data_IF_340469451884
#
_entry.id   IF_340469451884
#
_cell.length_a   1.000
_cell.length_b   1.000
_cell.length_c   1.000
_cell.angle_alpha   90.00
_cell.angle_beta   90.00
_cell.angle_gamma   90.00
#
_symmetry.space_group_name_H-M   'P 1'
#
loop_
_entity.id
_entity.type
_entity.pdbx_description
1 polymer ?
#
# COMPACT_ATOMS: atom_id res chain seq x y z
N UNK A 1 14.99 47.57 13.22
CA UNK A 1 13.59 46.92 13.72
C UNK A 1 13.14 45.49 14.92
N UNK A 2 13.31 44.80 15.49
CA UNK A 2 13.22 43.79 15.98
C UNK A 2 11.92 43.36 15.47
N UNK A 3 12.02 41.90 15.15
CA UNK A 3 11.19 41.21 14.84
C UNK A 3 10.39 40.69 15.91
N UNK A 4 9.07 40.97 16.46
CA UNK A 4 8.56 40.30 17.61
C UNK A 4 8.19 38.94 16.97
N UNK A 5 8.72 37.62 17.72
CA UNK A 5 8.22 36.21 17.30
C UNK A 5 6.59 36.48 18.63
N UNK A 6 5.59 36.11 17.44
CA UNK A 6 4.51 36.19 18.50
C UNK A 6 4.52 34.92 18.62
N UNK A 7 4.50 34.45 19.96
CA UNK A 7 4.18 33.17 20.75
C UNK A 7 3.01 33.05 20.64
N UNK A 8 1.95 32.37 19.33
CA UNK A 8 0.63 32.04 19.40
C UNK A 8 0.50 31.14 20.61
N UNK A 9 -0.62 31.48 21.45
CA UNK A 9 -1.29 30.77 22.51
C UNK A 9 -2.14 29.51 22.15
N UNK A 10 -2.20 28.64 23.21
CA UNK A 10 -2.28 27.31 23.28
C UNK A 10 -3.58 27.51 22.25
N UNK A 11 -4.96 28.13 22.86
CA UNK A 11 -6.23 28.11 22.28
C UNK A 11 -6.19 28.49 20.57
N UNK A 12 -4.88 29.52 20.22
CA UNK A 12 -5.51 30.13 18.87
C UNK A 12 -4.45 28.94 18.04
N UNK A 13 -3.61 28.70 18.63
CA UNK A 13 -3.16 27.05 18.22
C UNK A 13 -3.91 26.41 17.98
N UNK A 14 -4.86 26.00 18.61
CA UNK A 14 -5.67 25.22 18.81
C UNK A 14 -6.87 25.27 17.41
N UNK A 15 -7.11 26.78 17.89
CA UNK A 15 -8.19 27.06 16.65
C UNK A 15 -7.73 26.69 15.24
N UNK A 16 -6.35 27.40 15.01
CA UNK A 16 -5.25 26.81 14.11
C UNK A 16 -5.17 25.69 13.24
N UNK A 17 -5.33 24.84 13.71
CA UNK A 17 -5.42 23.20 14.17
C UNK A 17 -6.42 22.69 13.62
N UNK A 18 -7.89 22.77 14.27
CA UNK A 18 -9.24 23.01 13.87
C UNK A 18 -9.54 23.69 12.74
N UNK A 19 -9.14 24.57 12.50
CA UNK A 19 -9.16 25.28 10.86
C UNK A 19 -8.28 24.62 9.67
N UNK A 20 -7.37 23.70 10.16
CA UNK A 20 -6.00 22.76 9.19
C UNK A 20 -7.53 21.83 9.45
N UNK A 21 -8.01 21.22 9.99
CA UNK A 21 -9.14 20.30 9.69
C UNK A 21 -10.34 20.69 8.83
N UNK A 22 -10.78 21.92 8.52
CA UNK A 22 -11.67 22.55 8.02
C UNK A 22 -11.28 22.39 6.51
N UNK A 23 -10.15 22.70 5.75
CA UNK A 23 -10.06 22.52 4.70
C UNK A 23 -11.29 21.60 3.78
N UNK A 24 -10.81 20.71 4.17
CA UNK A 24 -11.65 19.76 3.33
C UNK A 24 -13.20 19.89 3.49
N UNK A 25 -12.86 20.56 4.78
CA UNK A 25 -15.10 20.34 5.25
C UNK A 25 -15.11 21.46 4.50
N UNK A 26 -14.76 22.35 4.67
CA UNK A 26 -15.40 23.96 3.88
C UNK A 26 -15.59 23.88 2.60
N UNK A 27 -14.74 22.55 1.73
CA UNK A 27 -15.01 22.23 0.10
C UNK A 27 -16.36 21.22 0.10
N UNK A 28 -16.62 20.66 1.29
CA UNK A 28 -17.86 20.04 1.28
C UNK A 28 -19.21 21.09 1.20
N UNK A 29 -19.23 21.89 1.54
CA UNK A 29 -20.26 22.82 1.73
C UNK A 29 -20.12 23.47 -0.19
N UNK A 30 -19.33 23.43 -1.04
CA UNK A 30 -19.68 24.45 -2.34
C UNK A 30 -19.49 23.67 -3.18
N UNK A 31 -19.73 22.26 -3.17
CA UNK A 31 -19.54 21.00 -4.36
C UNK A 31 -21.51 21.04 -5.23
N UNK A 32 -20.68 20.98 -6.04
CA UNK A 32 -22.19 20.10 -7.33
C UNK A 32 -21.51 18.70 -7.74
N UNK A 33 -22.10 17.95 -7.80
CA UNK A 33 -21.27 16.64 -9.05
C UNK A 33 -20.87 16.61 -10.65
N UNK A 34 -19.47 17.31 -10.48
CA UNK A 34 -19.36 17.33 -11.66
C UNK A 34 -20.28 15.75 -13.00
N UNK A 35 -20.25 16.28 -13.83
CA UNK A 35 -21.59 15.88 -14.76
C UNK A 35 -20.74 15.06 -15.67
N UNK A 36 -19.65 14.48 -15.73
CA UNK A 36 -18.38 14.00 -16.39
C UNK A 36 -18.72 12.62 -15.67
N UNK A 37 -19.31 11.09 -16.59
CA UNK A 37 -19.22 10.24 -16.65
C UNK A 37 -18.22 9.51 -17.43
N UNK A 38 -17.98 7.69 -16.71
CA UNK A 38 -17.31 6.80 -17.68
C UNK A 38 -18.46 6.89 -19.14
N UNK A 39 -17.91 6.74 -19.89
CA UNK A 39 -18.54 5.72 -21.48
C UNK A 39 -18.06 4.64 -21.08
N UNK A 40 -19.09 3.81 -21.44
CA UNK A 40 -18.53 1.95 -21.77
C UNK A 40 -17.24 1.17 -21.77
N UNK A 41 -16.64 1.99 -23.34
CA UNK A 41 -15.23 1.74 -23.31
C UNK A 41 -13.90 2.22 -22.74
N UNK A 42 -14.56 3.38 -21.96
CA UNK A 42 -13.82 3.85 -20.92
C UNK A 42 -13.43 3.56 -19.66
N UNK A 43 -14.21 2.77 -19.05
CA UNK A 43 -15.06 2.10 -17.79
C UNK A 43 -13.90 0.82 -17.92
N UNK A 44 -13.98 0.15 -19.05
CA UNK A 44 -13.54 -1.18 -19.32
C UNK A 44 -11.75 -1.03 -19.47
N UNK A 45 -11.16 0.02 -19.87
CA UNK A 45 -10.17 0.56 -20.30
C UNK A 45 -9.51 0.96 -19.03
N UNK A 46 -10.24 1.87 -18.45
CA UNK A 46 -9.57 2.29 -16.83
C UNK A 46 -9.12 1.02 -15.93
N UNK A 47 -10.43 0.56 -16.17
CA UNK A 47 -10.39 -0.77 -15.06
C UNK A 47 -9.45 -1.82 -15.18
N UNK A 48 -9.22 -2.07 -16.45
CA UNK A 48 -8.34 -3.15 -16.86
C UNK A 48 -6.73 -2.55 -16.63
N UNK A 49 -6.87 -1.06 -17.01
CA UNK A 49 -5.28 -0.68 -16.81
C UNK A 49 -4.94 -0.26 -15.04
N UNK A 50 -6.12 -0.42 -14.12
CA UNK A 50 -5.83 -0.14 -12.66
C UNK A 50 -5.74 -1.57 -12.19
N UNK A 51 -6.54 -2.81 -12.63
CA UNK A 51 -5.95 -4.22 -12.12
C UNK A 51 -4.68 -4.17 -12.39
N UNK A 52 -4.46 -3.90 -13.42
CA UNK A 52 -2.76 -4.09 -13.61
C UNK A 52 -1.85 -3.82 -13.18
N UNK A 53 -1.83 -2.06 -12.97
CA UNK A 53 -0.94 -1.73 -12.22
C UNK A 53 -0.99 -2.28 -10.83
N UNK A 54 -2.05 -2.66 -10.06
CA UNK A 54 -2.64 -3.36 -8.79
C UNK A 54 -1.55 -4.23 -8.79
N UNK A 55 -2.09 -5.35 -9.80
CA UNK A 55 -1.48 -6.57 -9.71
C UNK A 55 0.21 -6.34 -9.93
N UNK A 56 0.76 -5.64 -10.52
CA UNK A 56 2.41 -5.52 -10.30
C UNK A 56 2.93 -4.75 -9.47
N UNK A 57 2.33 -3.96 -8.40
CA UNK A 57 2.61 -3.20 -7.24
C UNK A 57 2.30 -4.88 -6.12
N UNK A 58 1.41 -5.40 -6.31
CA UNK A 58 1.09 -6.87 -5.62
C UNK A 58 2.02 -7.52 -5.88
N UNK A 59 2.41 -7.77 -6.98
CA UNK A 59 3.78 -8.70 -7.42
C UNK A 59 5.24 -8.29 -6.95
N UNK A 60 5.43 -7.29 -7.00
CA UNK A 60 6.63 -6.55 -6.56
C UNK A 60 6.34 -6.55 -4.74
N UNK A 61 5.70 -6.29 -3.89
CA UNK A 61 5.43 -6.58 -2.43
C UNK A 61 5.79 -8.11 -2.33
N UNK A 62 5.39 -9.03 -3.11
CA UNK A 62 5.44 -10.35 -2.50
C UNK A 62 6.65 -10.52 -2.84
N UNK A 63 7.56 -10.60 -3.95
CA UNK A 63 8.96 -11.18 -4.08
C UNK A 63 9.85 -10.69 -2.47
N UNK A 64 9.74 -9.03 -2.13
CA UNK A 64 10.92 -9.34 -0.37
C UNK A 64 10.39 -10.32 0.22
N UNK A 65 9.08 -10.59 0.33
CA UNK A 65 8.46 -11.64 1.52
C UNK A 65 9.10 -13.07 0.96
N UNK A 66 8.92 -13.40 -0.36
CA UNK A 66 9.22 -14.65 -1.03
C UNK A 66 10.92 -14.73 -0.89
N UNK A 67 11.55 -13.66 -1.20
CA UNK A 67 12.88 -14.05 -0.69
C UNK A 67 13.32 -14.62 1.07
N UNK A 68 12.21 -13.59 1.83
CA UNK A 68 12.58 -13.24 3.14
C UNK A 68 12.03 -15.26 3.60
N UNK A 69 11.35 -15.65 3.29
CA UNK A 69 10.59 -16.93 3.25
C UNK A 69 11.50 -18.42 2.75
N UNK A 70 12.38 -17.67 1.86
CA UNK A 70 13.13 -18.57 1.26
C UNK A 70 14.88 -18.62 1.80
N UNK A 71 14.89 -17.28 2.34
CA UNK A 71 15.98 -17.61 3.12
C UNK A 71 15.74 -17.98 5.06
N UNK A 72 14.78 -17.99 5.22
CA UNK A 72 14.01 -18.51 6.42
C UNK A 72 14.12 -19.95 6.58
N UNK A 73 13.70 -20.56 5.06
CA UNK A 73 13.51 -22.21 4.97
C UNK A 73 14.61 -22.52 5.06
N UNK A 74 15.83 -21.95 4.54
CA UNK A 74 17.28 -22.42 4.31
C UNK A 74 17.70 -22.65 5.45
N UNK A 75 17.92 -21.42 6.57
CA UNK A 75 18.36 -20.92 7.84
C UNK A 75 17.55 -22.60 8.73
N UNK A 76 16.15 -22.52 8.73
CA UNK A 76 15.31 -23.59 9.48
C UNK A 76 16.39 -25.06 10.11
N UNK A 77 16.87 -25.72 9.16
CA UNK A 77 17.82 -26.89 9.83
C UNK A 77 18.81 -26.58 10.67
N UNK A 78 19.88 -25.90 9.91
CA UNK A 78 21.39 -25.40 10.20
C UNK A 78 20.88 -25.74 11.96
N UNK A 79 20.17 -24.03 12.07
CA UNK A 79 19.81 -23.44 13.36
C UNK A 79 18.82 -24.39 14.29
N UNK A 80 18.52 -25.65 13.87
CA UNK A 80 18.29 -26.36 15.35
C UNK A 80 19.65 -27.34 15.60
N UNK A 81 20.46 -27.73 14.56
CA UNK A 81 21.46 -28.22 15.44
C UNK A 81 22.63 -26.98 16.47
N UNK A 82 23.04 -28.11 17.33
CA UNK A 82 23.58 -27.65 18.77
C UNK A 82 25.14 -27.34 18.03
N UNK A 83 25.49 -27.69 17.47
CA UNK A 83 27.19 -27.47 16.97
C UNK A 83 27.18 -26.32 16.30
N UNK A 84 26.15 -25.84 15.46
CA UNK A 84 25.94 -24.40 14.53
C UNK A 84 25.56 -23.78 15.39
N UNK A 85 24.69 -23.75 16.17
CA UNK A 85 24.02 -22.53 17.62
C UNK A 85 25.56 -22.29 18.50
N UNK A 86 26.24 -23.36 18.89
CA UNK A 86 27.38 -22.81 19.72
C UNK A 86 28.76 -21.83 18.68
N UNK A 87 28.53 -22.57 17.66
CA UNK A 87 29.42 -21.53 16.28
C UNK A 87 29.32 -20.46 16.52
N UNK A 88 27.65 -20.16 15.72
CA UNK A 88 27.19 -18.79 15.99
C UNK A 88 27.45 -17.97 17.23
N UNK A 89 27.28 -18.56 18.68
CA UNK A 89 27.66 -17.99 19.88
C UNK A 89 29.15 -17.18 20.01
N UNK A 90 30.10 -18.47 19.56
CA UNK A 90 31.70 -18.33 19.60
C UNK A 90 31.98 -17.04 18.73
N UNK A 91 30.95 -16.96 17.31
CA UNK A 91 31.11 -15.72 16.15
C UNK A 91 30.72 -14.75 16.30
N UNK A 92 30.10 -14.53 17.45
CA UNK A 92 29.50 -13.04 17.78
C UNK A 92 28.20 -12.79 16.67
N UNK A 93 27.73 -14.53 16.09
CA UNK A 93 26.14 -14.07 15.21
C UNK A 93 25.06 -15.05 16.05
N UNK A 94 25.12 -14.98 17.18
CA UNK A 94 23.84 -15.65 17.56
C UNK A 94 22.90 -15.14 17.69
N UNK A 95 22.76 -13.80 17.63
CA UNK A 95 21.77 -12.72 17.24
C UNK A 95 20.93 -12.70 15.62
N UNK A 96 19.94 -14.29 15.48
CA UNK A 96 19.62 -14.13 14.33
C UNK A 96 18.25 -13.28 14.39
N UNK A 97 18.30 -12.61 12.92
CA UNK A 97 16.96 -11.69 12.67
C UNK A 97 15.57 -12.24 12.99
N UNK A 98 14.52 -11.88 14.20
CA UNK A 98 13.32 -12.43 13.46
C UNK A 98 12.60 -12.96 12.96
N UNK A 99 12.71 -12.16 12.04
CA UNK A 99 12.14 -12.58 10.41
C UNK A 99 12.60 -14.07 10.08
N UNK A 100 13.84 -14.80 9.89
CA UNK A 100 14.80 -15.96 9.96
C UNK A 100 14.16 -16.84 10.67
N UNK A 101 14.03 -16.49 11.97
CA UNK A 101 13.55 -17.47 13.23
C UNK A 101 12.17 -18.07 13.47
N UNK A 102 11.32 -16.22 13.06
CA UNK A 102 10.08 -16.85 13.43
C UNK A 102 9.38 -16.61 11.98
N UNK A 103 9.84 -16.52 10.75
CA UNK A 103 8.82 -16.47 9.29
C UNK A 103 8.71 -14.79 9.38
N UNK A 104 8.59 -14.11 8.06
CA UNK A 104 8.07 -12.91 7.62
C UNK A 104 6.55 -12.16 8.70
N UNK A 105 6.55 -10.88 8.79
CA UNK A 105 5.65 -10.51 9.73
C UNK A 105 4.21 -10.48 8.49
N UNK A 106 3.34 -11.33 9.03
CA UNK A 106 1.71 -11.12 8.90
C UNK A 106 0.60 -10.57 9.27
N UNK A 107 0.97 -9.52 10.57
CA UNK A 107 -0.02 -8.40 11.17
C UNK A 107 0.68 -7.53 10.86
N UNK A 108 -0.21 -6.54 10.71
CA UNK A 108 -0.56 -5.01 10.94
C UNK A 108 -1.55 -4.18 10.50
N UNK A 109 -3.03 -4.81 10.92
CA UNK A 109 -4.05 -4.11 10.64
C UNK A 109 -4.53 -3.48 11.94
N UNK A 110 -4.22 -2.29 12.17
CA UNK A 110 -5.02 -1.58 12.98
C UNK A 110 -6.14 -1.64 13.04
N UNK A 111 -6.81 -2.06 14.16
CA UNK A 111 -8.46 -1.98 14.06
C UNK A 111 -9.25 -0.80 14.29
N UNK A 112 -10.10 -0.22 13.15
CA UNK A 112 -10.92 0.92 12.82
C UNK A 112 -11.46 1.06 14.25
N UNK A 113 -11.44 2.16 15.00
CA UNK A 113 -12.12 2.63 15.57
C UNK A 113 -13.51 2.92 15.90
N UNK A 114 -14.08 3.54 17.18
CA UNK A 114 -15.87 3.41 17.33
C UNK A 114 -16.14 4.20 16.20
N UNK A 115 -17.49 4.08 15.70
CA UNK A 115 -17.67 4.81 14.69
C UNK A 115 -18.33 6.44 14.80
N UNK A 116 -17.95 7.10 14.31
CA UNK A 116 -18.22 8.58 14.64
C UNK A 116 -18.78 9.02 13.45
N UNK A 117 -19.86 9.81 13.88
CA UNK A 117 -21.10 10.51 13.16
C UNK A 117 -20.42 11.54 11.96
N UNK A 118 -20.65 11.35 11.06
CA UNK A 118 -20.51 11.15 9.46
C UNK A 118 -20.24 13.28 9.32
N UNK A 119 -19.53 13.70 8.74
CA UNK A 119 -19.18 14.87 8.40
C UNK A 119 -19.73 15.27 6.93
N UNK A 120 -20.84 16.12 6.84
CA UNK A 120 -21.23 15.70 5.31
C UNK A 120 -21.14 14.86 4.48
N UNK A 121 -21.52 13.46 4.73
CA UNK A 121 -21.38 12.14 4.13
C UNK A 121 -20.59 11.78 4.38
N UNK A 122 -19.37 11.95 4.92
CA UNK A 122 -18.07 11.88 4.78
C UNK A 122 -17.22 11.04 6.04
N UNK A 123 -16.92 10.21 6.20
CA UNK A 123 -16.34 9.53 7.69
C UNK A 123 -15.14 10.55 7.61
N UNK A 124 -15.27 10.79 9.38
CA UNK A 124 -14.35 11.39 10.19
C UNK A 124 -12.67 10.52 9.61
N UNK A 125 -12.42 9.61 9.56
CA UNK A 125 -11.65 8.93 9.81
C UNK A 125 -11.19 8.97 8.14
N UNK A 126 -12.09 8.99 7.07
CA UNK A 126 -11.37 8.84 6.17
C UNK A 126 -11.25 10.72 5.06
N UNK A 127 -11.75 11.64 6.28
CA UNK A 127 -11.24 13.12 6.02
C UNK A 127 -9.86 12.92 6.79
N UNK A 128 -9.34 12.70 7.73
CA UNK A 128 -7.96 12.77 8.33
C UNK A 128 -7.14 11.81 7.82
N UNK A 129 -7.53 10.72 7.15
CA UNK A 129 -6.24 10.08 6.01
C UNK A 129 -6.14 11.25 5.08
N UNK A 130 -7.24 11.59 4.39
CA UNK A 130 -6.58 12.43 2.82
C UNK A 130 -6.19 13.96 3.74
N UNK A 131 -5.97 14.05 4.33
CA UNK A 131 -5.99 15.71 4.92
C UNK A 131 -4.36 16.17 4.58
N UNK A 132 -3.86 15.45 4.74
CA UNK A 132 -2.10 15.76 4.03
C UNK A 132 -2.36 15.82 2.34
N UNK A 133 -3.40 15.28 2.07
CA UNK A 133 -2.90 15.36 0.64
C UNK A 133 -4.08 16.34 -0.19
N UNK A 134 -3.63 16.80 -1.46
CA UNK A 134 -3.99 17.18 -2.11
C UNK A 134 -5.13 16.79 -2.99
N UNK A 135 -6.50 16.94 -2.01
CA UNK A 135 -7.50 16.25 -2.90
C UNK A 135 -8.57 17.33 -3.84
N UNK A 136 -8.92 16.78 -4.98
CA UNK A 136 -9.96 17.64 -5.58
C UNK A 136 -11.30 17.37 -5.08
N UNK A 137 -11.99 18.40 -5.03
CA UNK A 137 -13.31 18.52 -4.12
C UNK A 137 -13.92 17.49 -4.33
N UNK A 138 -14.16 16.84 -5.52
CA UNK A 138 -14.85 16.04 -6.39
C UNK A 138 -14.65 14.88 -6.20
N UNK A 139 -13.55 14.52 -5.35
CA UNK A 139 -13.68 13.10 -4.76
C UNK A 139 -13.94 12.79 -3.46
N UNK A 140 -14.41 13.85 -2.90
CA UNK A 140 -15.37 13.70 -1.94
C UNK A 140 -17.09 13.41 -2.06
N UNK A 141 -17.18 13.93 -3.56
CA UNK A 141 -18.73 13.68 -3.77
C UNK A 141 -18.62 12.37 -4.23
N UNK A 142 -17.61 11.73 -4.42
CA UNK A 142 -17.60 10.07 -4.95
C UNK A 142 -17.70 9.40 -3.91
N UNK A 143 -17.05 9.90 -2.84
CA UNK A 143 -17.11 9.14 -1.48
C UNK A 143 -18.65 9.18 -0.78
N UNK A 144 -18.81 9.89 -0.73
CA UNK A 144 -20.66 10.30 -0.36
C UNK A 144 -21.68 9.08 -0.90
N UNK A 145 -21.12 8.42 -1.73
CA UNK A 145 -22.01 7.23 -2.81
C UNK A 145 -21.76 6.19 -1.57
N UNK A 146 -20.49 6.07 -1.10
CA UNK A 146 -19.78 4.89 -0.46
C UNK A 146 -20.62 4.60 1.24
N UNK A 147 -20.50 3.65 2.04
CA UNK A 147 -20.91 2.85 3.47
C UNK A 147 -19.45 3.71 4.28
N UNK A 148 -20.22 4.02 5.27
CA UNK A 148 -18.22 4.68 5.79
C UNK A 148 -17.42 3.82 6.31
N UNK A 149 -17.18 2.28 6.23
CA UNK A 149 -16.22 1.68 5.93
C UNK A 149 -15.54 1.50 4.44
N UNK A 150 -16.49 1.38 3.55
CA UNK A 150 -15.88 1.60 2.65
C UNK A 150 -15.34 2.83 1.89
N UNK A 151 -15.63 3.96 2.42
CA UNK A 151 -15.16 5.54 2.31
C UNK A 151 -13.97 5.47 2.78
N UNK A 152 -13.42 5.02 3.77
CA UNK A 152 -11.97 4.43 4.53
C UNK A 152 -11.32 3.87 3.63
N UNK A 153 -11.77 2.51 3.18
CA UNK A 153 -11.73 1.80 2.59
C UNK A 153 -10.95 2.78 0.79
N UNK A 154 -11.40 3.57 0.27
CA UNK A 154 -11.40 4.23 -0.84
C UNK A 154 -10.44 4.69 -0.52
N UNK A 155 -10.19 5.85 0.89
CA UNK A 155 -9.26 7.12 1.43
C UNK A 155 -8.14 6.28 0.90
N UNK A 156 -7.99 5.18 1.91
CA UNK A 156 -6.53 3.94 1.95
C UNK A 156 -6.03 3.27 0.27
N UNK A 157 -6.94 3.06 -0.39
CA UNK A 157 -6.73 2.85 -1.72
C UNK A 157 -5.64 3.64 -2.47
N UNK A 158 -6.55 5.12 -2.24
CA UNK A 158 -6.24 6.36 -3.00
C UNK A 158 -4.45 6.73 -2.67
N UNK A 159 -4.70 6.35 -0.93
CA UNK A 159 -3.27 7.12 -1.12
C UNK A 159 -2.22 6.14 -1.10
N UNK A 160 -2.19 4.71 -0.81
CA UNK A 160 -1.48 3.45 -1.02
C UNK A 160 -0.74 3.91 -2.62
N UNK A 161 -1.85 3.88 -3.34
CA UNK A 161 -1.29 4.28 -5.09
C UNK A 161 -0.79 5.32 -5.55
N UNK A 162 -1.05 6.46 -4.25
CA UNK A 162 -0.11 7.49 -4.74
C UNK A 162 -1.43 8.47 -5.82
N UNK A 163 -2.83 7.82 -5.60
CA UNK A 163 -3.60 8.80 -7.00
C UNK A 163 -4.99 8.91 -6.39
N UNK A 164 -4.74 10.10 -5.37
CA UNK A 164 -5.79 10.76 -5.13
C UNK A 164 -6.55 11.84 -5.93
N UNK A 165 -7.36 11.23 -6.89
CA UNK A 165 -8.12 11.71 -7.78
C UNK A 165 -9.16 11.78 -8.24
N UNK A 166 -10.51 12.66 -8.54
CA UNK A 166 -11.14 12.65 -8.70
C UNK A 166 -12.01 11.18 -9.48
N UNK A 167 -11.31 10.99 -11.05
CA UNK A 167 -11.41 9.88 -11.99
C UNK A 167 -10.68 8.31 -10.92
N UNK A 168 -10.36 8.13 -10.23
CA UNK A 168 -9.96 6.71 -9.50
C UNK A 168 -11.20 6.86 -8.79
N UNK A 169 -11.13 7.76 -7.62
CA UNK A 169 -12.37 7.88 -6.77
C UNK A 169 -13.62 7.74 -7.76
N UNK A 170 -14.17 8.35 -8.76
CA UNK A 170 -15.20 7.67 -9.86
C UNK A 170 -15.13 6.32 -9.92
N UNK A 171 -14.40 5.57 -10.25
CA UNK A 171 -14.03 4.60 -10.34
C UNK A 171 -14.06 3.24 -9.41
N UNK A 172 -13.73 3.90 -8.33
CA UNK A 172 -13.99 3.41 -6.93
C UNK A 172 -15.38 3.49 -6.69
N UNK A 173 -16.54 4.06 -6.67
CA UNK A 173 -17.45 4.76 -6.59
C UNK A 173 -18.21 3.37 -7.45
N UNK A 174 -17.75 3.41 -8.68
CA UNK A 174 -18.80 2.91 -9.75
C UNK A 174 -18.81 1.30 -9.51
N UNK A 175 -17.34 0.81 -9.21
CA UNK A 175 -17.07 -0.80 -9.63
C UNK A 175 -17.19 -0.72 -7.50
N UNK A 176 -18.03 -0.30 -6.41
CA UNK A 176 -18.56 -0.66 -5.63
C UNK A 176 -19.90 -1.29 -5.07
N UNK A 177 -19.63 -2.59 -4.98
CA UNK A 177 -20.80 -3.14 -4.71
C UNK A 177 -22.32 -2.59 -3.97
N UNK A 178 -23.19 -3.10 -4.70
CA UNK A 178 -24.28 -2.10 -3.85
C UNK A 178 -24.77 -1.91 -1.99
N UNK A 179 -24.38 -3.21 -1.70
CA UNK A 179 -24.26 -3.74 -0.21
C UNK A 179 -23.78 -2.58 0.50
N UNK A 180 -22.27 -1.69 -0.39
CA UNK A 180 -21.51 -1.41 0.17
C UNK A 180 -22.37 0.43 -0.21
N UNK A 181 -23.13 0.63 -0.97
CA UNK A 181 -23.66 1.98 -1.16
C UNK A 181 -24.56 2.61 -0.46
N UNK A 182 -24.29 3.72 0.15
CA UNK A 182 -25.50 4.32 0.44
C UNK A 182 -26.62 4.31 0.50
N UNK A 183 -27.64 3.95 -0.98
CA UNK A 183 -28.48 3.85 -1.29
C UNK A 183 -28.50 2.45 -2.05
N UNK A 184 -28.99 1.32 -1.55
CA UNK A 184 -28.38 -0.18 -2.60
C UNK A 184 -29.90 -0.20 -3.55
N UNK A 185 -30.67 0.46 -3.16
CA UNK A 185 -32.12 0.45 -4.02
C UNK A 185 -31.91 1.14 -5.16
N UNK A 186 -30.95 1.95 -5.28
CA UNK A 186 -30.79 3.11 -6.48
C UNK A 186 -30.41 1.99 -7.73
N UNK A 187 -31.41 2.08 -8.54
CA UNK A 187 -30.56 1.54 -10.07
C UNK A 187 -29.10 1.93 -10.49
N UNK A 188 -28.67 0.68 -10.49
CA UNK A 188 -27.59 1.25 -11.43
C UNK A 188 -27.11 1.74 -12.51
N UNK A 189 -25.87 2.18 -13.23
CA UNK A 189 -25.87 2.86 -14.25
C UNK A 189 -25.78 2.26 -15.24
N UNK A 190 -26.35 1.81 -16.40
CA UNK A 190 -25.92 1.46 -17.25
C UNK A 190 -24.23 2.20 -18.11
N UNK A 191 -23.96 1.26 -18.69
CA UNK A 191 -22.62 1.45 -19.64
C UNK A 191 -23.42 0.77 -21.13
N UNK A 192 -22.67 1.75 -21.67
CA UNK A 192 -22.71 0.92 -23.01
C UNK A 192 -22.19 0.22 -23.64
N UNK A 193 -22.75 -0.68 -23.89
CA UNK A 193 -21.50 -1.69 -24.26
C UNK A 193 -20.77 -3.11 -23.30
N UNK A 194 -21.51 -2.26 -21.55
CA UNK A 194 -21.20 -3.28 -20.57
C UNK A 194 -22.32 -3.93 -20.09
N UNK A 195 -22.42 -5.08 -19.97
CA UNK A 195 -23.70 -5.82 -19.43
C UNK A 195 -23.71 -5.99 -17.68
N UNK A 196 -25.08 -5.92 -17.79
CA UNK A 196 -24.79 -6.49 -15.92
C UNK A 196 -24.30 -7.00 -15.40
N UNK A 197 -23.87 -8.63 -15.77
CA UNK A 197 -23.20 -9.76 -15.31
C UNK A 197 -21.90 -9.15 -15.88
N UNK A 198 -21.06 -8.70 -16.38
CA UNK A 198 -19.88 -8.21 -16.89
C UNK A 198 -19.46 -7.06 -15.51
N UNK A 199 -20.55 -6.13 -15.51
CA UNK A 199 -19.90 -5.25 -13.93
C UNK A 199 -20.21 -5.85 -13.10
N UNK A 200 -20.64 -6.63 -12.53
CA UNK A 200 -20.75 -7.68 -11.35
C UNK A 200 -19.21 -8.08 -11.10
N UNK A 201 -19.20 -8.88 -12.39
CA UNK A 201 -17.88 -9.97 -12.56
C UNK A 201 -16.75 -8.27 -12.49
N UNK A 202 -16.74 -7.46 -12.38
CA UNK A 202 -15.92 -6.72 -12.49
C UNK A 202 -15.71 -5.97 -10.99
N UNK A 203 -17.05 -6.10 -10.36
CA UNK A 203 -16.80 -5.60 -8.98
C UNK A 203 -16.30 -6.24 -8.12
N UNK A 204 -16.42 -7.44 -7.79
CA UNK A 204 -16.04 -8.88 -7.40
C UNK A 204 -14.81 -9.01 -7.68
N UNK A 205 -13.63 -9.06 -8.80
CA UNK A 205 -12.83 -8.84 -9.11
C UNK A 205 -11.86 -7.80 -8.62
N UNK A 206 -12.78 -6.51 -9.05
CA UNK A 206 -11.79 -5.63 -8.20
C UNK A 206 -11.83 -5.23 -6.92
N UNK A 207 -12.79 -5.54 -5.96
CA UNK A 207 -12.94 -5.80 -4.51
C UNK A 207 -11.59 -7.06 -3.80
N UNK A 208 -12.12 -7.97 -4.25
CA UNK A 208 -10.81 -8.95 -4.12
C UNK A 208 -9.68 -8.82 -4.51
N UNK A 209 -8.86 -8.27 -5.52
CA UNK A 209 -7.83 -7.54 -5.67
C UNK A 209 -7.56 -6.12 -5.16
N UNK A 210 -8.39 -5.25 -4.60
CA UNK A 210 -7.92 -3.79 -3.77
C UNK A 210 -7.82 -4.77 -2.20
N UNK A 211 -8.70 -5.56 -2.13
CA UNK A 211 -8.05 -6.58 -0.28
C UNK A 211 -6.64 -6.95 -0.35
N UNK A 212 -6.53 -7.31 -1.40
CA UNK A 212 -4.69 -8.28 -1.49
C UNK A 212 -3.74 -7.16 -1.79
N UNK A 213 -4.11 -6.60 -2.68
CA UNK A 213 -3.54 -4.81 -2.71
C UNK A 213 -3.15 -4.27 -1.08
N UNK A 214 -3.96 -3.92 -0.69
CA UNK A 214 -3.90 -2.97 0.97
C UNK A 214 -3.35 -3.96 2.07
N UNK A 215 -3.11 -5.31 1.73
CA UNK A 215 -2.51 -5.97 2.97
C UNK A 215 -1.05 -6.28 2.43
N UNK A 216 -0.89 -6.41 1.24
CA UNK A 216 0.53 -6.09 0.59
C UNK A 216 1.32 -4.82 0.76
N UNK A 217 0.20 -3.60 0.58
CA UNK A 217 0.95 -2.36 0.51
C UNK A 217 0.86 -2.26 1.66
N UNK A 218 0.51 -2.27 3.17
CA UNK A 218 0.63 -2.43 4.75
C UNK A 218 1.80 -3.05 5.04
N UNK A 219 2.20 -4.10 4.36
CA UNK A 219 3.62 -4.53 4.97
C UNK A 219 4.58 -4.85 4.14
N UNK A 220 4.45 -4.19 2.77
CA UNK A 220 5.80 -3.94 2.35
C UNK A 220 7.39 -3.52 2.30
N UNK A 221 6.63 -1.95 3.10
CA UNK A 221 7.75 -1.96 3.93
C UNK A 221 8.50 -2.65 5.00
N UNK A 222 7.71 -3.37 5.64
CA UNK A 222 8.35 -4.10 7.19
C UNK A 222 8.86 -5.43 6.18
N UNK A 223 8.26 -6.02 5.18
CA UNK A 223 8.72 -6.88 4.22
C UNK A 223 10.06 -6.31 3.97
N UNK A 224 10.33 -5.20 2.84
CA UNK A 224 11.71 -4.94 2.49
C UNK A 224 13.09 -4.58 3.34
N UNK A 225 12.79 -4.09 4.84
CA UNK A 225 13.24 -3.56 5.98
C UNK A 225 13.71 -5.36 6.48
N UNK A 226 12.97 -6.37 6.93
CA UNK A 226 13.20 -7.73 6.95
C UNK A 226 14.49 -8.40 6.16
N UNK A 227 14.17 -8.25 5.01
CA UNK A 227 14.70 -8.63 3.99
C UNK A 227 16.24 -8.19 4.26
N UNK A 228 15.93 -6.78 3.92
CA UNK A 228 17.18 -6.07 4.06
C UNK A 228 17.92 -6.64 5.67
N UNK A 229 17.39 -6.99 6.35
CA UNK A 229 18.12 -7.15 7.97
C UNK A 229 18.73 -8.72 7.59
N UNK A 230 18.40 -9.41 7.03
CA UNK A 230 18.23 -10.91 6.88
C UNK A 230 19.50 -10.83 5.86
N UNK A 231 19.68 -10.46 4.68
CA UNK A 231 20.53 -9.85 3.65
C UNK A 231 22.09 -9.98 4.94
N UNK A 232 21.80 -8.57 5.13
CA UNK A 232 23.21 -8.05 6.29
C UNK A 232 23.41 -9.27 7.08
N UNK A 233 22.47 -9.65 7.67
CA UNK A 233 23.19 -11.13 8.72
C UNK A 233 23.74 -11.99 7.84
N UNK A 234 23.37 -12.66 6.84
CA UNK A 234 23.62 -13.43 6.08
C UNK A 234 24.94 -13.33 5.38
N UNK A 235 25.20 -12.00 4.70
CA UNK A 235 26.75 -11.41 4.19
C UNK A 235 27.30 -12.16 5.41
N UNK A 236 27.18 -11.63 6.72
CA UNK A 236 28.14 -11.36 7.77
C UNK A 236 28.66 -13.39 8.27
N UNK A 237 27.62 -14.18 8.00
CA UNK A 237 27.66 -15.29 7.92
C UNK A 237 29.03 -16.09 7.10
N UNK A 238 28.24 -15.57 5.43
CA UNK A 238 29.52 -15.85 4.74
C UNK A 238 30.46 -15.56 4.45
N UNK A 239 30.86 -14.28 5.27
CA UNK A 239 31.94 -13.85 5.48
C UNK A 239 32.84 -14.21 6.29
N UNK A 240 32.16 -15.29 7.05
CA UNK A 240 33.35 -15.68 8.23
C UNK A 240 33.53 -16.93 8.02
N UNK A 241 34.46 -17.15 7.63
CA UNK A 241 35.48 -18.58 7.11
C UNK A 241 35.27 -19.58 8.18
N UNK A 242 34.97 -19.64 9.62
CA UNK A 242 34.33 -21.17 10.11
C UNK A 242 33.11 -21.12 10.14
N UNK A 243 32.64 -20.24 9.63
CA UNK A 243 31.20 -20.77 9.53
C UNK A 243 30.80 -21.22 7.93
N UNK A 244 31.50 -20.59 7.48
CA UNK A 244 31.31 -21.29 5.49
C UNK A 244 32.38 -22.63 5.57
N UNK A 245 33.40 -22.89 6.27
CA UNK A 245 34.01 -24.37 6.44
C UNK A 245 32.53 -25.49 7.61
N UNK A 246 32.19 -25.02 8.25
CA UNK A 246 31.12 -25.54 9.11
C UNK A 246 29.45 -25.92 8.09
N UNK A 247 29.14 -24.83 7.42
CA UNK A 247 28.28 -25.12 6.09
C UNK A 247 28.80 -25.82 5.40
N UNK A 248 30.24 -26.14 4.93
CA UNK A 248 30.61 -26.46 3.48
C UNK A 248 30.85 -28.13 3.75
N UNK A 249 30.96 -28.63 5.56
CA UNK A 249 30.84 -29.82 6.49
C UNK A 249 29.78 -30.39 5.92
N UNK A 250 28.95 -29.93 6.73
CA UNK A 250 27.51 -30.55 7.50
C UNK A 250 26.34 -29.87 6.95
N UNK A 251 26.39 -28.86 5.65
CA UNK A 251 25.38 -28.27 5.69
C UNK A 251 25.39 -28.25 3.98
N UNK A 252 26.39 -28.49 3.01
CA UNK A 252 26.58 -28.27 1.68
C UNK A 252 25.67 -27.68 0.73
N UNK A 253 24.14 -27.87 1.00
CA UNK A 253 23.32 -27.59 0.43
C UNK A 253 22.63 -26.72 0.80
N UNK A 254 22.66 -26.15 1.57
CA UNK A 254 22.24 -24.98 2.41
C UNK A 254 23.15 -23.85 2.01
N UNK A 255 24.34 -23.93 2.11
CA UNK A 255 25.71 -23.01 1.51
C UNK A 255 25.22 -22.79 0.10
N UNK A 256 25.39 -23.68 -0.51
CA UNK A 256 25.08 -23.38 -2.28
C UNK A 256 23.78 -22.22 -2.34
N UNK A 257 22.50 -22.58 -1.77
CA UNK A 257 21.22 -21.93 -1.86
C UNK A 257 21.51 -20.38 -0.68
N UNK A 258 22.55 -20.45 -0.21
CA UNK A 258 22.98 -19.09 0.60
C UNK A 258 23.84 -18.31 -0.66
N UNK A 259 24.55 -18.73 -1.18
CA UNK A 259 25.24 -17.61 -2.59
C UNK A 259 24.81 -17.60 -3.46
N UNK A 260 23.29 -18.74 -3.61
CA UNK A 260 22.53 -18.20 -4.91
C UNK A 260 21.58 -17.37 -4.65
N UNK A 261 21.40 -16.88 -2.69
CA UNK A 261 20.10 -15.93 -2.86
C UNK A 261 20.66 -14.75 -2.58
N UNK A 262 22.21 -14.47 -2.14
CA UNK A 262 22.89 -13.10 -2.17
C UNK A 262 23.65 -12.69 -3.62
N UNK A 263 23.81 -13.66 -4.64
CA UNK A 263 23.89 -13.58 -5.92
C UNK A 263 22.77 -12.40 -6.71
N UNK A 264 21.49 -12.79 -6.06
CA UNK A 264 20.23 -11.97 -6.25
C UNK A 264 20.54 -10.17 -5.85
N UNK A 265 20.62 -9.36 -7.21
CA UNK A 265 20.98 -7.97 -6.55
C UNK A 265 19.85 -6.98 -6.10
N UNK A 266 20.19 -6.70 -4.75
CA UNK A 266 19.24 -6.12 -4.22
C UNK A 266 18.09 -5.00 -5.00
N UNK A 267 19.06 -4.33 -6.06
CA UNK A 267 18.52 -2.81 -6.67
C UNK A 267 17.26 -3.27 -7.45
N UNK A 268 16.98 -4.60 -8.38
CA UNK A 268 15.85 -5.19 -8.53
C UNK A 268 15.05 -4.95 -7.93
N UNK A 269 14.58 -4.73 -6.18
CA UNK A 269 13.34 -4.77 -5.60
C UNK A 269 12.77 -3.52 -5.17
N UNK A 270 13.86 -2.21 -5.49
CA UNK A 270 12.91 -1.23 -5.32
C UNK A 270 13.18 -0.18 -6.01
N UNK A 271 13.54 -0.31 -7.38
CA UNK A 271 13.72 0.46 -8.42
C UNK A 271 13.30 0.49 -9.70
N UNK A 272 12.30 0.20 -9.55
CA UNK A 272 11.46 0.50 -11.00
C UNK A 272 10.24 1.55 -10.70
N UNK A 273 10.30 2.18 -9.27
CA UNK A 273 9.11 3.31 -9.22
C UNK A 273 9.28 4.56 -9.35
N UNK A 274 10.11 5.00 -10.73
CA UNK A 274 9.91 6.25 -11.35
C UNK A 274 9.35 5.71 -12.71
N UNK A 275 8.30 6.61 -13.96
CA UNK A 275 7.82 6.63 -14.93
C UNK A 275 9.01 7.69 -15.38
N UNK A 276 10.60 7.25 -16.04
CA UNK A 276 10.96 8.29 -16.41
C UNK A 276 9.75 8.94 -17.93
N UNK A 277 10.04 10.03 -17.02
CA UNK A 277 9.20 11.40 -17.75
C UNK A 277 9.54 11.82 -19.31
N UNK A 278 9.28 10.58 -19.95
CA UNK A 278 9.23 11.35 -21.46
C UNK A 278 8.47 12.39 -21.75
N UNK A 279 9.28 13.37 -21.57
CA UNK A 279 8.64 14.82 -22.09
C UNK A 279 7.78 14.97 -23.30
N UNK A 280 6.54 14.01 -23.53
CA UNK A 280 5.89 14.66 -24.24
C UNK A 280 5.19 16.16 -23.85
N UNK A 281 6.43 16.92 -24.73
CA UNK A 281 5.82 18.93 -24.90
C UNK A 281 4.11 18.54 -25.25
N UNK A 282 3.44 19.13 -24.15
CA UNK A 282 1.87 19.63 -24.23
C UNK A 282 2.52 20.58 -25.31
N UNK A 283 1.74 20.65 -26.33
CA UNK A 283 2.37 22.27 -26.94
C UNK A 283 0.60 22.74 -26.52
N UNK A 284 0.72 24.16 -26.24
CA UNK A 284 -0.17 24.88 -26.07
C UNK A 284 -1.46 24.44 -27.18
N UNK A 285 -2.96 24.22 -26.29
CA UNK A 285 -4.00 24.25 -26.98
C UNK A 285 -4.12 25.84 -26.52
N UNK A 286 -4.83 26.70 -27.08
CA UNK A 286 -5.33 28.01 -27.14
C UNK A 286 -6.60 27.33 -27.89
N UNK A 287 -7.33 28.13 -27.00
CA UNK A 287 -9.15 28.34 -27.26
C UNK A 287 -10.00 27.32 -26.48
#
# INVERSE_FOLDING_TARGET
MKERRTVLGLEAADLLLQKNRTRHAALLEKMQEPNRWFTGPWLCRTYQAECQRTRDMIAEAIISRHLLETIAEVFRYPIKQEPFRRLLSAESLAFVPKALAEGPTLNLIAESSAPSPLVNGVSPEALELLQDWNVPPQVFASLRKMVPERQLKAARLMIALKRVSFHYAQLLSTLTPASQLVDPSRPRKKFVGVTADQLAAMEAEFDLLNEEFLYCASLRGTWALELMVARLYLDRLMENARVVRHLARDFPEQLARFQMILDIPADQEALTSQPVKTGLKRTHFVF
#
